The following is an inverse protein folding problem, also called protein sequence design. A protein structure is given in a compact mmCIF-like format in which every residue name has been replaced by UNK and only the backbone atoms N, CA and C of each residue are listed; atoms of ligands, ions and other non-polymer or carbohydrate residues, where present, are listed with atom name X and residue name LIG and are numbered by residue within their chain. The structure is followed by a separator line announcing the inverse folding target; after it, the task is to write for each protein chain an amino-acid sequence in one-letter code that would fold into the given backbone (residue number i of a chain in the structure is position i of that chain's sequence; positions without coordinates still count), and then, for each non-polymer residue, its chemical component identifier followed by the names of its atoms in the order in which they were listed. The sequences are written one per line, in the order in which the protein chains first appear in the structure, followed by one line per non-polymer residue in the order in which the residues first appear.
data_IF_437145990162
#
_entry.id   IF_437145990162
#
_cell.length_a   1.000
_cell.length_b   1.000
_cell.length_c   1.000
_cell.angle_alpha   90.00
_cell.angle_beta   90.00
_cell.angle_gamma   90.00
#
_symmetry.space_group_name_H-M   'P 1'
#
loop_
_entity.id
_entity.type
_entity.pdbx_description
1 polymer ?
#
# COMPACT_ATOMS: atom_id res chain seq x y z
N UNK A 1 -4.35 18.06 27.09
CA UNK A 1 -3.88 16.62 27.09
C UNK A 1 -4.50 16.50 25.84
N UNK A 2 -3.78 15.48 24.89
CA UNK A 2 -4.52 14.61 23.52
C UNK A 2 -5.00 13.39 23.83
N UNK A 3 -5.81 12.98 23.22
CA UNK A 3 -6.88 11.93 23.21
C UNK A 3 -6.74 11.00 22.18
N UNK A 4 -6.69 9.76 22.24
CA UNK A 4 -6.78 8.67 21.16
C UNK A 4 -7.50 8.06 21.35
N UNK A 5 -8.73 8.03 20.28
CA UNK A 5 -9.37 7.05 20.20
C UNK A 5 -10.01 6.05 18.96
N UNK A 6 -10.30 4.62 19.13
CA UNK A 6 -10.53 4.06 17.74
C UNK A 6 -12.57 4.30 17.73
N UNK A 7 -12.56 4.15 16.61
CA UNK A 7 -13.82 5.03 16.08
C UNK A 7 -14.14 3.93 14.91
N UNK A 8 -15.77 3.69 14.98
CA UNK A 8 -16.10 3.33 13.11
C UNK A 8 -16.92 4.20 12.48
N UNK A 9 -16.24 4.68 11.20
CA UNK A 9 -16.49 5.58 10.41
C UNK A 9 -17.62 4.73 9.42
N UNK A 10 -18.53 5.40 8.83
CA UNK A 10 -19.45 4.36 8.08
C UNK A 10 -19.58 5.59 6.72
N UNK A 11 -18.62 5.09 5.41
CA UNK A 11 -18.87 6.15 4.41
C UNK A 11 -19.46 5.06 3.45
N UNK A 12 -19.92 5.72 2.13
CA UNK A 12 -20.53 5.12 1.18
C UNK A 12 -18.71 4.75 0.36
N UNK A 13 -18.54 3.61 -0.11
CA UNK A 13 -17.59 3.06 -0.79
C UNK A 13 -17.46 1.77 -1.52
N UNK A 14 -16.64 1.90 -1.92
CA UNK A 14 -16.48 0.38 -3.05
C UNK A 14 -15.83 -0.51 -2.65
N UNK A 15 -15.75 -1.91 -2.84
CA UNK A 15 -14.87 -2.89 -1.92
C UNK A 15 -13.26 -2.42 -2.72
N UNK A 16 -12.39 -2.86 -1.99
CA UNK A 16 -10.87 -2.75 -2.28
C UNK A 16 -10.39 -3.63 -3.45
N UNK A 17 -11.59 -4.70 -3.53
CA UNK A 17 -11.27 -6.06 -4.11
C UNK A 17 -10.13 -7.14 -3.16
N UNK A 18 -9.73 -8.15 -3.65
CA UNK A 18 -8.58 -9.36 -3.41
C UNK A 18 -7.20 -8.25 -3.03
N UNK A 19 -6.50 -8.77 -2.33
CA UNK A 19 -5.18 -8.42 -2.39
C UNK A 19 -4.74 -9.91 -3.90
N UNK A 20 -4.06 -8.45 -4.74
CA UNK A 20 -3.24 -8.91 -5.92
C UNK A 20 -2.32 -10.17 -4.86
N UNK A 21 -2.39 -11.45 -5.55
CA UNK A 21 -1.89 -12.30 -4.89
C UNK A 21 -0.24 -11.72 -5.92
N UNK A 22 0.78 -11.70 -4.99
CA UNK A 22 2.36 -11.20 -4.97
C UNK A 22 2.77 -11.65 -6.24
N UNK A 23 2.51 -10.74 -7.03
CA UNK A 23 2.99 -11.29 -8.55
C UNK A 23 4.25 -11.59 -8.65
N UNK A 24 4.87 -12.88 -9.29
CA UNK A 24 5.87 -13.33 -9.42
C UNK A 24 6.89 -11.37 -9.99
N UNK A 25 7.88 -10.78 -8.95
CA UNK A 25 8.10 -9.71 -8.71
C UNK A 25 9.54 -9.63 -10.19
N UNK A 26 9.64 -11.14 -10.69
CA UNK A 26 10.78 -11.24 -11.78
C UNK A 26 10.16 -12.60 -12.31
N UNK A 27 10.46 -13.07 -13.36
CA UNK A 27 10.54 -14.29 -14.24
C UNK A 27 12.22 -14.81 -13.83
N UNK A 28 12.86 -15.67 -12.76
CA UNK A 28 13.74 -16.54 -12.46
C UNK A 28 14.66 -16.56 -14.02
N UNK A 29 14.03 -16.97 -14.57
CA UNK A 29 14.63 -17.07 -16.28
C UNK A 29 15.01 -15.95 -16.87
N UNK A 30 14.44 -14.85 -17.33
CA UNK A 30 14.99 -14.19 -17.57
C UNK A 30 15.93 -12.90 -16.58
N UNK A 31 16.18 -13.13 -15.04
CA UNK A 31 16.89 -12.30 -14.72
C UNK A 31 17.97 -13.60 -14.67
N UNK A 32 18.23 -14.50 -14.91
CA UNK A 32 19.39 -15.95 -15.29
C UNK A 32 19.69 -15.71 -17.28
N UNK A 33 18.53 -14.61 -17.87
CA UNK A 33 19.41 -14.42 -19.51
C UNK A 33 19.84 -12.84 -19.74
N UNK A 34 20.33 -12.21 -18.27
CA UNK A 34 21.23 -11.32 -18.51
C UNK A 34 22.23 -11.47 -18.48
N UNK A 35 23.00 -10.87 -19.89
CA UNK A 35 24.49 -11.04 -19.80
C UNK A 35 25.36 -10.58 -19.13
N UNK A 36 26.03 -11.40 -18.37
CA UNK A 36 27.05 -11.13 -17.03
C UNK A 36 28.07 -10.24 -18.16
N UNK A 37 29.34 -9.21 -17.09
CA UNK A 37 30.40 -8.92 -18.13
C UNK A 37 31.44 -9.79 -16.77
N UNK A 38 32.22 -10.16 -18.08
CA UNK A 38 32.91 -10.94 -17.39
C UNK A 38 33.81 -10.99 -16.06
N UNK A 39 34.12 -9.31 -16.60
CA UNK A 39 34.75 -8.53 -15.06
C UNK A 39 34.34 -8.73 -13.94
N UNK A 40 32.57 -8.75 -13.83
CA UNK A 40 32.35 -8.91 -12.24
C UNK A 40 32.86 -10.16 -11.87
N UNK A 41 32.98 -9.97 -10.33
CA UNK A 41 33.20 -10.97 -9.66
C UNK A 41 31.54 -11.99 -9.27
N UNK A 42 32.24 -12.77 -8.89
CA UNK A 42 31.14 -14.19 -8.66
C UNK A 42 30.01 -13.69 -7.79
N UNK A 43 30.63 -12.89 -6.57
CA UNK A 43 29.43 -12.17 -5.52
C UNK A 43 28.35 -10.99 -6.47
N UNK A 44 28.88 -10.32 -7.08
CA UNK A 44 28.70 -9.31 -8.45
C UNK A 44 27.53 -9.92 -8.98
N UNK A 45 28.16 -11.18 -10.01
CA UNK A 45 26.99 -12.20 -10.52
C UNK A 45 26.11 -12.72 -9.95
N UNK A 46 25.91 -13.31 -8.92
CA UNK A 46 24.94 -13.47 -7.65
C UNK A 46 23.79 -12.64 -7.51
N UNK A 47 24.21 -11.53 -7.36
CA UNK A 47 23.27 -9.78 -7.46
C UNK A 47 22.66 -9.47 -8.83
N UNK A 48 23.44 -10.31 -9.99
CA UNK A 48 22.67 -9.83 -11.09
C UNK A 48 21.56 -9.98 -12.09
N UNK A 49 20.35 -9.88 -12.31
CA UNK A 49 19.15 -9.87 -12.40
C UNK A 49 18.37 -9.56 -11.67
N UNK A 50 18.70 -9.26 -10.49
CA UNK A 50 17.65 -8.28 -8.93
C UNK A 50 17.40 -7.55 -9.05
N UNK A 51 18.02 -6.53 -9.82
CA UNK A 51 17.55 -5.07 -10.59
C UNK A 51 17.39 -5.33 -11.89
N UNK A 52 17.87 -5.69 -12.72
CA UNK A 52 17.95 -6.17 -14.11
C UNK A 52 16.59 -6.50 -14.66
N UNK A 53 16.19 -7.42 -14.04
CA UNK A 53 14.88 -7.92 -14.87
C UNK A 53 13.67 -7.17 -14.88
N UNK A 54 12.75 -7.96 -15.14
CA UNK A 54 11.32 -7.64 -15.24
C UNK A 54 10.80 -7.36 -14.11
N UNK A 55 10.33 -6.36 -13.60
CA UNK A 55 9.54 -5.90 -12.22
C UNK A 55 8.35 -5.28 -12.22
N UNK A 56 7.18 -6.54 -12.14
CA UNK A 56 6.18 -5.64 -11.09
C UNK A 56 6.19 -5.15 -9.59
N UNK A 57 5.95 -3.96 -9.46
CA UNK A 57 5.29 -3.25 -8.23
C UNK A 57 4.57 -4.12 -7.76
N UNK A 58 4.71 -4.39 -5.93
CA UNK A 58 3.20 -4.44 -5.55
C UNK A 58 2.05 -3.59 -5.37
N UNK A 59 1.36 -3.77 -5.99
CA UNK A 59 0.26 -2.96 -5.85
C UNK A 59 -1.30 -3.38 -6.30
N UNK A 60 -2.43 -3.00 -5.71
CA UNK A 60 -3.41 -3.87 -5.93
C UNK A 60 -4.00 -3.58 -7.46
N UNK A 61 -4.49 -4.54 -8.16
CA UNK A 61 -4.94 -4.60 -9.34
C UNK A 61 -6.28 -3.59 -9.46
N UNK A 62 -6.24 -2.77 -10.12
CA UNK A 62 -6.95 -1.48 -10.20
C UNK A 62 -8.21 -2.03 -11.40
N UNK A 63 -8.18 -3.21 -12.20
CA UNK A 63 -9.26 -3.45 -13.19
C UNK A 63 -9.98 -4.45 -12.13
N UNK A 64 -10.16 -4.97 -10.94
CA UNK A 64 -10.85 -5.83 -10.47
C UNK A 64 -11.62 -4.46 -9.19
N UNK A 65 -11.41 -3.42 -9.21
CA UNK A 65 -12.24 -2.32 -8.46
C UNK A 65 -13.64 -2.32 -8.83
N UNK A 66 -14.46 -2.46 -8.51
CA UNK A 66 -16.32 -1.70 -8.83
C UNK A 66 -16.40 -0.40 -8.29
N UNK A 67 -17.25 -0.17 -8.87
CA UNK A 67 -17.53 1.49 -8.56
C UNK A 67 -19.24 1.81 -8.00
N UNK A 68 -19.62 0.10 -7.66
CA UNK A 68 -20.64 0.23 -7.30
C UNK A 68 -20.45 0.55 -5.52
N UNK A 69 -21.24 1.83 -5.10
CA UNK A 69 -20.80 1.86 -3.70
C UNK A 69 -22.22 1.74 -3.08
N UNK A 70 -21.93 1.35 -1.65
CA UNK A 70 -22.21 0.77 -0.64
C UNK A 70 -21.71 1.57 0.66
N UNK A 71 -22.78 1.45 1.90
CA UNK A 71 -22.16 1.61 3.37
C UNK A 71 -21.54 0.49 3.49
N UNK A 72 -20.23 1.34 4.03
CA UNK A 72 -18.99 1.01 4.31
C UNK A 72 -17.70 1.54 5.49
N UNK A 73 -17.82 0.33 6.39
CA UNK A 73 -16.80 1.14 7.85
C UNK A 73 -15.49 0.53 7.80
N UNK A 74 -15.53 1.75 8.26
CA UNK A 74 -13.66 2.10 8.29
C UNK A 74 -13.46 1.93 9.67
N UNK A 75 -12.49 0.80 10.31
CA UNK A 75 -11.83 1.79 11.20
C UNK A 75 -10.89 2.80 11.11
N UNK A 76 -11.02 3.54 12.28
CA UNK A 76 -10.33 4.77 12.18
C UNK A 76 -9.89 5.24 13.11
N UNK A 77 -8.77 5.72 13.81
CA UNK A 77 -8.41 6.62 14.70
C UNK A 77 -8.01 8.07 14.81
N UNK A 78 -8.74 8.30 16.27
CA UNK A 78 -8.88 9.74 15.99
C UNK A 78 -8.26 10.35 17.11
N UNK A 79 -7.45 11.46 16.78
CA UNK A 79 -6.67 12.38 17.97
C UNK A 79 -7.19 13.17 17.87
N UNK A 80 -7.43 13.67 19.49
CA UNK A 80 -7.93 14.69 19.55
C UNK A 80 -6.98 15.34 20.80
N UNK A 81 -7.13 16.75 20.87
CA UNK A 81 -7.42 17.96 21.93
C UNK A 81 -7.91 19.25 21.69
N UNK A 82 -7.80 20.32 22.95
CA UNK A 82 -8.59 21.18 23.44
C UNK A 82 -8.79 21.88 21.35
N UNK A 83 -7.51 21.72 20.79
CA UNK A 83 -8.13 22.80 19.86
C UNK A 83 -7.55 21.90 18.65
N UNK A 84 -7.77 20.52 17.97
CA UNK A 84 -7.89 19.80 17.01
C UNK A 84 -7.89 18.16 17.59
N UNK A 85 -8.45 17.81 16.00
CA UNK A 85 -9.43 16.63 15.86
C UNK A 85 -8.66 15.95 14.45
N UNK A 86 -8.19 15.23 14.88
CA UNK A 86 -7.33 14.48 13.38
C UNK A 86 -7.93 13.02 13.44
N UNK A 87 -8.60 12.84 12.25
CA UNK A 87 -8.86 11.17 12.32
C UNK A 87 -8.37 10.90 11.19
N UNK A 88 -7.68 9.38 11.18
CA UNK A 88 -7.02 8.93 10.19
C UNK A 88 -7.82 7.41 9.88
N UNK A 89 -6.95 6.68 8.68
CA UNK A 89 -7.87 5.89 8.29
C UNK A 89 -5.92 4.80 8.14
N UNK A 90 -6.05 3.45 9.53
CA UNK A 90 -5.39 2.61 8.93
C UNK A 90 -5.41 1.90 7.95
N UNK A 91 -6.35 1.16 7.67
CA UNK A 91 -6.65 0.34 6.35
C UNK A 91 -6.70 1.02 5.01
N UNK A 92 -6.20 2.39 5.21
CA UNK A 92 -6.06 3.16 3.50
C UNK A 92 -4.64 4.12 3.85
N UNK A 93 -3.62 2.97 4.07
CA UNK A 93 -2.40 3.40 4.71
C UNK A 93 -2.10 4.21 5.47
N UNK A 94 -2.79 4.63 6.66
CA UNK A 94 -2.61 5.87 7.34
C UNK A 94 -3.36 7.15 6.73
N UNK A 95 -3.83 7.29 5.93
CA UNK A 95 -4.41 8.37 5.64
C UNK A 95 -5.17 8.93 6.40
N UNK A 96 -5.41 10.33 6.62
CA UNK A 96 -5.47 11.39 6.92
C UNK A 96 -6.91 12.01 6.73
N UNK A 97 -8.12 11.63 6.94
CA UNK A 97 -9.32 11.65 6.33
C UNK A 97 -9.62 12.87 7.00
N UNK A 98 -9.79 13.52 7.85
CA UNK A 98 -9.94 14.85 8.53
C UNK A 98 -9.32 15.51 9.24
N UNK A 99 -8.88 16.56 9.34
CA UNK A 99 -8.48 17.62 10.05
C UNK A 99 -9.24 18.90 10.37
N UNK A 100 -9.63 18.83 11.99
CA UNK A 100 -10.79 19.90 12.03
C UNK A 100 -9.79 20.83 13.59
N UNK A 101 -10.33 22.18 13.20
CA UNK A 101 -10.00 23.14 14.39
C UNK A 101 -11.33 23.07 15.16
N UNK A 102 -10.99 23.11 16.53
CA UNK A 102 -12.41 23.05 17.38
C UNK A 102 -12.16 24.82 17.84
N UNK A 103 -12.59 25.28 18.28
CA UNK A 103 -12.90 26.78 18.67
C UNK A 103 -13.17 26.84 19.88
#
# INVERSE_FOLDING_TARGET
MTTLQVELLTLPGAPIGPENPLPQFRDPRADMAVPADPSLSPEQRAHLGWQAGFRALPYRMQDTYTRARAPMQLRTIVLANRFLRATFAPELGGRLLSLVYLP
#
